data_IF_274072047420
#
_entry.id   IF_274072047420
#
_cell.length_a   1.000
_cell.length_b   1.000
_cell.length_c   1.000
_cell.angle_alpha   90.00
_cell.angle_beta   90.00
_cell.angle_gamma   90.00
#
_symmetry.space_group_name_H-M   'P 1'
#
loop_
_entity.id
_entity.type
_entity.pdbx_description
1 polymer ?
#
# COMPACT_ATOMS: atom_id res chain seq x y z
N UNK A 1 14.13 4.49 5.48
CA UNK A 1 12.69 3.61 5.76
C UNK A 1 12.32 2.73 7.00
N UNK A 2 11.49 3.60 7.52
CA UNK A 2 11.20 3.32 8.68
C UNK A 2 10.31 2.26 9.32
N UNK A 3 9.20 1.85 8.58
CA UNK A 3 8.40 0.97 8.66
C UNK A 3 8.69 -0.35 8.56
N UNK A 4 9.20 -0.23 7.46
CA UNK A 4 9.99 -2.25 7.76
C UNK A 4 10.42 -2.44 9.09
N UNK A 5 11.28 -1.59 9.82
CA UNK A 5 12.11 -1.90 10.99
C UNK A 5 11.16 -1.82 12.06
N UNK A 6 10.57 -1.29 12.14
CA UNK A 6 9.40 -0.91 13.14
C UNK A 6 8.52 -1.91 13.42
N UNK A 7 8.25 -2.42 12.36
CA UNK A 7 7.45 -3.85 11.89
C UNK A 7 8.46 -5.12 12.58
N UNK A 8 9.31 -5.05 11.89
CA UNK A 8 11.10 -6.16 12.39
C UNK A 8 10.48 -5.80 13.74
N UNK A 9 10.58 -4.98 14.33
CA UNK A 9 11.10 -4.57 15.84
C UNK A 9 9.77 -5.13 16.71
N UNK A 10 8.35 -4.95 16.45
CA UNK A 10 6.70 -5.09 16.73
C UNK A 10 6.82 -6.52 16.68
N UNK A 11 7.34 -7.76 15.40
CA UNK A 11 7.48 -9.01 15.65
C UNK A 11 8.98 -9.41 16.58
N UNK A 12 9.33 -9.16 16.74
CA UNK A 12 10.81 -9.45 18.21
C UNK A 12 11.78 -9.96 17.39
N UNK A 13 11.88 -9.75 16.18
CA UNK A 13 13.20 -9.99 15.12
C UNK A 13 12.87 -11.31 14.65
N UNK A 14 11.88 -12.18 14.99
CA UNK A 14 11.54 -13.83 15.04
C UNK A 14 11.14 -14.05 13.04
N UNK A 15 10.48 -12.88 12.45
CA UNK A 15 9.92 -12.85 11.33
C UNK A 15 11.23 -12.88 10.25
N UNK A 16 11.42 -13.43 9.21
CA UNK A 16 12.49 -13.02 8.43
C UNK A 16 11.81 -12.22 7.29
N UNK A 17 13.03 -11.22 6.78
CA UNK A 17 12.49 -10.04 6.04
C UNK A 17 11.78 -10.38 4.58
N UNK A 18 11.81 -11.74 3.80
CA UNK A 18 10.32 -12.13 2.62
C UNK A 18 9.19 -12.20 3.89
N UNK A 19 8.94 -12.68 5.07
CA UNK A 19 7.65 -12.64 5.65
C UNK A 19 7.48 -11.26 6.16
N UNK A 20 8.39 -10.18 6.96
CA UNK A 20 7.99 -8.97 7.00
C UNK A 20 7.67 -8.29 5.78
N UNK A 21 8.54 -8.66 4.38
CA UNK A 21 7.37 -7.85 3.27
C UNK A 21 5.92 -8.08 2.80
N UNK A 22 6.18 -9.57 3.16
CA UNK A 22 4.57 -9.96 3.04
C UNK A 22 3.61 -9.65 3.99
N UNK A 23 3.56 -9.33 5.21
CA UNK A 23 2.90 -8.56 5.99
C UNK A 23 2.78 -7.43 5.51
N UNK A 24 3.64 -6.18 5.66
CA UNK A 24 3.79 -5.07 5.03
C UNK A 24 3.09 -4.79 3.83
N UNK A 25 2.92 -5.54 3.08
CA UNK A 25 2.31 -5.59 1.76
C UNK A 25 0.69 -5.61 2.16
N UNK A 26 0.54 -6.73 2.79
CA UNK A 26 -0.66 -6.91 3.23
C UNK A 26 -1.48 -6.14 4.25
N UNK A 27 -0.94 -5.20 5.00
CA UNK A 27 -1.30 -4.01 5.51
C UNK A 27 -1.68 -2.65 4.86
N UNK A 28 -0.50 -2.73 4.04
CA UNK A 28 -0.52 -0.86 3.17
C UNK A 28 -1.78 -1.31 2.06
N UNK A 29 -2.02 -2.96 1.01
CA UNK A 29 -3.25 -3.12 0.67
C UNK A 29 -4.43 -2.59 0.91
N UNK A 30 -4.39 -3.09 2.41
CA UNK A 30 -5.63 -2.97 3.43
C UNK A 30 -6.25 -1.68 3.29
N UNK A 31 -4.65 -0.68 3.32
CA UNK A 31 -4.93 0.76 3.55
C UNK A 31 -5.26 1.07 2.35
N UNK A 32 -5.11 0.76 1.10
CA UNK A 32 -5.38 1.30 -0.05
C UNK A 32 -6.75 1.29 -0.47
N UNK A 33 -7.36 0.35 0.47
CA UNK A 33 -8.90 -0.80 0.13
C UNK A 33 -9.90 0.47 0.84
N UNK A 34 -9.38 1.28 2.06
CA UNK A 34 -9.79 1.94 3.36
C UNK A 34 -9.82 2.97 2.61
N UNK A 35 -8.68 3.93 1.75
CA UNK A 35 -8.47 4.70 1.63
C UNK A 35 -9.36 5.03 0.55
N UNK A 36 -9.73 4.13 -0.58
CA UNK A 36 -10.58 4.19 -1.54
C UNK A 36 -11.96 4.82 -1.19
N UNK A 37 -12.35 3.75 -0.20
CA UNK A 37 -13.79 3.76 0.23
C UNK A 37 -14.04 5.60 0.77
N UNK A 38 -13.47 5.58 1.85
CA UNK A 38 -12.74 7.19 2.39
C UNK A 38 -12.92 8.01 1.54
N UNK A 39 -12.28 8.28 0.32
CA UNK A 39 -12.52 9.28 -0.67
C UNK A 39 -13.87 8.90 -1.16
N UNK A 40 -14.21 8.25 -2.12
CA UNK A 40 -15.75 7.91 -2.57
C UNK A 40 -16.82 8.60 -1.11
N UNK A 41 -16.42 8.52 -0.22
CA UNK A 41 -17.52 8.82 1.01
C UNK A 41 -17.59 10.37 1.04
N UNK A 42 -15.98 10.99 1.01
CA UNK A 42 -16.11 12.16 1.26
C UNK A 42 -16.41 13.32 0.53
N UNK A 43 -16.08 12.68 -1.15
CA UNK A 43 -17.07 12.92 -2.26
C UNK A 43 -18.03 13.29 -2.17
N UNK A 44 -18.68 12.33 -1.85
CA UNK A 44 -20.05 12.16 -2.04
C UNK A 44 -20.98 13.21 -1.08
N UNK A 45 -20.34 13.50 0.06
CA UNK A 45 -20.23 13.69 1.08
C UNK A 45 -19.96 15.87 0.62
N UNK A 46 -19.21 16.05 0.23
CA UNK A 46 -19.18 17.02 -0.34
C UNK A 46 -19.74 17.35 -1.72
N UNK A 47 -20.61 16.44 -2.17
CA UNK A 47 -21.62 16.96 -3.04
C UNK A 47 -22.78 17.35 -3.00
N UNK A 48 -23.17 16.14 -1.52
CA UNK A 48 -24.48 16.64 -1.12
C UNK A 48 -25.08 17.97 -0.46
N UNK A 49 -23.75 18.54 0.59
CA UNK A 49 -23.14 19.67 0.98
C UNK A 49 -23.23 20.61 0.11
N UNK A 50 -22.70 20.95 -0.83
CA UNK A 50 -23.04 21.74 -2.07
C UNK A 50 -24.24 21.96 -3.07
N UNK A 51 -25.68 20.70 -2.91
CA UNK A 51 -26.87 20.37 -3.27
C UNK A 51 -27.18 21.24 -1.99
N UNK A 52 -26.78 21.04 -1.10
CA UNK A 52 -27.89 21.58 0.08
C UNK A 52 -27.25 23.49 0.74
N UNK A 53 -26.56 23.94 -0.35
CA UNK A 53 -26.54 25.50 -0.22
C UNK A 53 -25.13 25.69 0.63
N UNK A 54 -24.28 24.11 1.33
CA UNK A 54 -23.49 24.70 1.96
C UNK A 54 -22.41 25.03 1.74
N UNK A 55 -22.03 25.53 0.70
CA UNK A 55 -20.49 25.95 -0.24
C UNK A 55 -19.44 25.71 0.79
N UNK A 56 -19.41 26.79 1.99
CA UNK A 56 -17.97 26.59 2.78
C UNK A 56 -17.94 25.33 3.28
N UNK A 57 -18.63 24.08 3.47
CA UNK A 57 -18.38 23.14 4.20
C UNK A 57 -18.00 21.82 3.16
N UNK A 58 -18.67 22.16 2.15
CA UNK A 58 -18.27 21.44 0.75
C UNK A 58 -16.69 21.61 0.32
N UNK A 59 -16.43 22.56 0.37
CA UNK A 59 -15.18 22.98 -0.13
C UNK A 59 -13.92 22.65 0.93
N UNK A 60 -14.59 22.62 2.14
CA UNK A 60 -13.32 22.13 3.02
C UNK A 60 -13.67 20.51 2.97
N UNK A 61 -14.90 19.56 2.84
CA UNK A 61 -14.72 18.36 2.45
C UNK A 61 -14.40 18.15 1.16
N UNK A 62 -14.10 19.07 0.20
CA UNK A 62 -13.31 18.59 -1.28
C UNK A 62 -11.71 18.61 -0.72
N UNK A 63 -11.23 19.41 0.47
CA UNK A 63 -10.19 19.44 0.65
C UNK A 63 -9.74 18.11 1.36
N UNK A 64 -10.49 17.76 2.21
CA UNK A 64 -10.52 15.95 2.62
C UNK A 64 -9.92 15.04 1.29
N UNK A 65 -10.84 15.09 0.59
CA UNK A 65 -10.86 14.43 -0.79
C UNK A 65 -9.73 14.58 -1.45
N UNK A 66 -8.70 15.35 -1.33
CA UNK A 66 -7.25 15.46 -2.45
C UNK A 66 -6.26 14.99 -1.06
N UNK A 67 -6.06 15.37 0.22
CA UNK A 67 -5.58 14.98 1.31
C UNK A 67 -5.37 13.42 1.41
N UNK A 68 -6.70 12.95 1.50
CA UNK A 68 -6.97 11.23 1.28
C UNK A 68 -6.26 10.55 -0.26
N UNK A 69 -6.58 11.45 -1.17
CA UNK A 69 -6.21 10.74 -2.91
C UNK A 69 -4.53 11.23 -2.95
N UNK A 70 -3.97 11.97 -2.06
CA UNK A 70 -2.58 11.83 -1.75
C UNK A 70 -2.44 11.11 -1.00
N UNK A 71 -2.49 10.28 0.02
CA UNK A 71 -2.49 9.51 0.88
C UNK A 71 -2.67 8.29 -0.15
N UNK A 72 -3.33 8.11 -0.72
CA UNK A 72 -3.71 7.07 -1.80
C UNK A 72 -2.57 6.54 -2.38
N UNK A 73 -2.09 8.04 -3.07
CA UNK A 73 -1.17 7.32 -3.62
C UNK A 73 0.46 7.24 -3.43
N UNK A 74 0.82 7.70 -2.34
CA UNK A 74 1.73 7.21 -1.64
C UNK A 74 1.71 6.03 -1.11
N UNK A 75 0.40 5.46 -0.61
CA UNK A 75 0.34 3.94 -0.15
C UNK A 75 0.34 3.58 -1.56
N UNK A 76 0.11 3.41 -2.88
CA UNK A 76 0.53 2.71 -3.88
C UNK A 76 1.70 2.46 -4.13
N UNK A 77 2.13 4.11 -4.58
CA UNK A 77 4.18 3.80 -4.47
C UNK A 77 4.78 2.46 -3.37
N UNK A 78 4.39 2.50 -2.46
CA UNK A 78 4.45 1.86 -1.31
C UNK A 78 4.18 0.59 -1.47
N UNK A 79 2.67 0.46 -1.63
CA UNK A 79 2.81 -1.29 -2.30
C UNK A 79 3.73 -1.72 -3.22
N UNK A 80 4.07 -0.58 -4.59
CA UNK A 80 4.42 -1.24 -5.81
C UNK A 80 6.30 -1.45 -5.00
N UNK A 81 7.00 -0.88 -4.75
CA UNK A 81 8.01 -1.21 -3.71
C UNK A 81 8.41 -2.42 -2.80
N UNK A 82 7.12 -2.62 -2.25
CA UNK A 82 7.29 -4.00 -1.45
C UNK A 82 6.89 -5.07 -2.31
N UNK A 83 6.13 -4.89 -3.39
CA UNK A 83 5.37 -6.19 -4.11
C UNK A 83 6.49 -6.24 -5.18
N UNK A 84 7.33 -5.26 -5.63
CA UNK A 84 8.37 -5.62 -6.83
C UNK A 84 9.50 -6.02 -6.68
N UNK A 85 10.17 -6.30 -5.29
CA UNK A 85 10.94 -7.06 -4.73
C UNK A 85 10.59 -8.85 -5.01
N UNK A 86 9.46 -9.58 -4.80
CA UNK A 86 8.84 -10.51 -4.78
C UNK A 86 9.52 -11.04 -6.00
N UNK A 87 9.00 -10.48 -6.91
CA UNK A 87 9.41 -10.82 -8.66
C UNK A 87 11.06 -10.81 -8.57
N UNK A 88 12.05 -10.37 -8.38
CA UNK A 88 13.22 -10.82 -8.08
C UNK A 88 13.86 -11.45 -7.54
N UNK A 89 13.35 -11.78 -6.33
CA UNK A 89 13.35 -13.20 -6.05
C UNK A 89 12.97 -14.75 -6.89
N UNK A 90 11.81 -14.37 -7.47
CA UNK A 90 11.33 -15.51 -7.83
C UNK A 90 12.25 -16.00 -9.43
N UNK A 91 13.06 -14.66 -10.00
CA UNK A 91 13.69 -15.10 -10.89
C UNK A 91 14.75 -15.47 -10.54
N UNK A 92 15.83 -15.27 -9.44
CA UNK A 92 17.01 -15.92 -9.30
C UNK A 92 16.64 -17.63 -8.46
N UNK A 93 15.24 -17.84 -8.57
CA UNK A 93 15.55 -19.14 -7.83
C UNK A 93 15.11 -19.97 -8.89
N UNK A 94 15.17 -19.69 -9.89
CA UNK A 94 15.17 -20.67 -12.12
C UNK A 94 16.86 -21.28 -12.09
N UNK A 95 17.47 -20.77 -11.49
CA UNK A 95 19.06 -20.88 -12.11
C UNK A 95 19.29 -22.19 -11.40
N UNK A 96 19.06 -23.61 -11.30
CA UNK A 96 19.72 -24.65 -11.11
C UNK A 96 19.53 -25.71 -12.06
N UNK A 97 20.78 -26.17 -12.15
CA UNK A 97 20.87 -27.68 -12.59
C UNK A 97 20.88 -28.13 -13.95
N UNK A 98 21.51 -27.81 -14.77
CA UNK A 98 22.67 -28.66 -15.59
C UNK A 98 23.72 -28.97 -15.64
N UNK A 99 24.03 -29.30 -14.67
CA UNK A 99 25.58 -30.37 -14.79
C UNK A 99 25.19 -31.57 -15.16
N UNK A 100 26.20 -31.51 -16.26
CA UNK A 100 26.04 -33.16 -17.05
C UNK A 100 26.30 -34.66 -16.82
N UNK A 101 25.57 -35.58 -17.36
CA UNK A 101 25.94 -36.69 -17.51
C UNK A 101 26.75 -37.41 -19.32
N UNK A 102 27.89 -37.62 -19.30
CA UNK A 102 28.25 -37.76 -20.39
C UNK A 102 28.96 -38.95 -19.80
N UNK A 103 28.59 -40.29 -20.07
CA UNK A 103 28.97 -41.69 -20.30
C UNK A 103 28.52 -42.72 -20.50
#
# INVERSE_FOLDING_TARGET
MEFMAHLGQLLGGTVGEAELRRIAAAAVGRSIRELKLAIAEAAWEARSLAAEGRQGESAQRMGDVRRLRDRYRASLEEYGRLTSWDKSVVSDAGGCEEEGEAA
#
